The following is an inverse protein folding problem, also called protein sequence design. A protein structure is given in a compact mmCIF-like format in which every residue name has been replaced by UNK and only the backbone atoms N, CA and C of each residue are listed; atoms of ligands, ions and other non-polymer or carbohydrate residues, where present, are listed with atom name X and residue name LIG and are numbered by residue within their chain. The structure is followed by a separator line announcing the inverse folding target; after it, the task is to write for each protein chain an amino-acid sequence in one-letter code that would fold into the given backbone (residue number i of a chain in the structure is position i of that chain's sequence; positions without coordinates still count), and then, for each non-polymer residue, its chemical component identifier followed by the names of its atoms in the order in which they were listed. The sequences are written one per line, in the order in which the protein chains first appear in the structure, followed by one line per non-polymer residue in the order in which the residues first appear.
data_IF_504998200140
#
_entry.id   IF_504998200140
#
_cell.length_a   1.000
_cell.length_b   1.000
_cell.length_c   1.000
_cell.angle_alpha   90.00
_cell.angle_beta   90.00
_cell.angle_gamma   90.00
#
_symmetry.space_group_name_H-M   'P 1'
#
loop_
_entity.id
_entity.type
_entity.pdbx_description
1 polymer ?
#
# COMPACT_ATOMS: atom_id res chain seq x y z
N UNK A 1 -31.00 6.67 8.01
CA UNK A 1 -30.55 6.60 6.71
C UNK A 1 -28.78 6.35 6.77
N UNK A 2 -28.27 5.85 5.94
CA UNK A 2 -27.11 5.12 5.81
C UNK A 2 -25.23 5.73 6.55
N UNK A 3 -26.14 7.20 6.47
CA UNK A 3 -25.05 8.36 6.69
C UNK A 3 -25.41 9.12 7.46
N UNK A 4 -26.24 8.98 8.02
CA UNK A 4 -27.36 9.77 9.31
C UNK A 4 -26.43 10.38 10.65
N UNK A 5 -26.10 11.73 10.57
CA UNK A 5 -25.37 12.58 11.47
C UNK A 5 -24.09 12.85 11.15
N UNK A 6 -23.44 11.93 9.71
CA UNK A 6 -22.09 12.04 9.12
C UNK A 6 -21.61 13.97 8.83
N UNK A 7 -20.95 14.27 9.01
CA UNK A 7 -20.58 15.89 8.53
C UNK A 7 -19.54 15.20 7.44
N UNK A 8 -19.84 15.64 6.45
CA UNK A 8 -19.18 15.27 5.26
C UNK A 8 -18.91 17.11 4.62
N UNK A 9 -17.61 17.13 4.40
CA UNK A 9 -16.96 18.57 3.81
C UNK A 9 -16.76 18.17 2.34
N UNK A 10 -17.26 18.80 1.06
CA UNK A 10 -16.98 18.67 -0.15
C UNK A 10 -16.37 19.68 -1.05
N UNK A 11 -15.16 19.31 -1.21
CA UNK A 11 -14.47 20.02 -2.00
C UNK A 11 -14.42 19.99 -3.71
N UNK A 12 -15.25 21.25 -4.46
CA UNK A 12 -15.36 21.14 -5.57
C UNK A 12 -14.36 22.35 -5.94
N UNK A 13 -13.83 21.52 -7.12
CA UNK A 13 -12.87 22.08 -8.64
C UNK A 13 -13.04 22.46 -9.83
N UNK A 14 -12.78 23.40 -10.33
CA UNK A 14 -13.09 23.77 -11.44
C UNK A 14 -12.81 22.93 -12.38
N UNK A 15 -13.34 21.63 -13.15
CA UNK A 15 -13.24 21.41 -14.09
C UNK A 15 -14.66 20.91 -14.90
N UNK A 16 -14.83 20.08 -15.67
CA UNK A 16 -15.96 20.30 -16.72
C UNK A 16 -17.33 19.31 -15.69
N UNK A 17 -16.84 18.51 -15.11
CA UNK A 17 -17.31 17.39 -14.11
C UNK A 17 -17.95 18.08 -13.00
N UNK A 18 -17.65 19.64 -12.92
CA UNK A 18 -18.28 20.50 -11.65
C UNK A 18 -19.74 20.23 -11.09
N UNK A 19 -20.76 20.57 -12.37
CA UNK A 19 -22.14 20.26 -12.14
C UNK A 19 -22.09 19.04 -11.57
N UNK A 20 -21.72 17.88 -12.08
CA UNK A 20 -22.49 16.29 -11.25
C UNK A 20 -21.99 16.58 -9.70
N UNK A 21 -21.44 17.46 -9.14
CA UNK A 21 -20.91 17.80 -7.68
C UNK A 21 -22.67 18.24 -6.72
N UNK A 22 -23.57 18.91 -7.96
CA UNK A 22 -24.96 19.12 -7.77
C UNK A 22 -25.87 18.42 -7.49
N UNK A 23 -25.80 16.79 -7.90
CA UNK A 23 -25.87 15.77 -7.37
C UNK A 23 -25.91 15.15 -6.61
N UNK A 24 -24.11 14.62 -6.41
CA UNK A 24 -23.69 14.26 -5.04
C UNK A 24 -23.99 14.79 -4.10
N UNK A 25 -24.09 16.42 -3.42
CA UNK A 25 -24.35 17.00 -2.55
C UNK A 25 -25.24 16.61 -2.26
N UNK A 26 -26.85 16.67 -2.96
CA UNK A 26 -28.28 16.01 -2.70
C UNK A 26 -28.28 14.47 -2.58
N UNK A 27 -27.51 13.63 -3.01
CA UNK A 27 -27.07 12.37 -2.63
C UNK A 27 -26.92 12.54 -1.27
N UNK A 28 -25.99 12.96 -0.80
CA UNK A 28 -25.36 12.62 0.40
C UNK A 28 -26.42 13.14 1.27
N UNK A 29 -26.99 14.15 1.42
CA UNK A 29 -27.91 14.78 2.42
C UNK A 29 -29.52 14.01 2.57
N UNK A 30 -29.68 13.16 1.40
CA UNK A 30 -30.47 12.21 1.14
C UNK A 30 -30.41 10.87 2.55
N UNK A 31 -28.69 10.73 2.23
CA UNK A 31 -28.56 9.69 3.31
C UNK A 31 -28.24 10.66 4.31
N UNK A 32 -28.64 11.48 4.95
CA UNK A 32 -28.24 11.95 6.11
C UNK A 32 -27.45 12.66 6.82
N UNK A 33 -26.39 12.81 6.21
CA UNK A 33 -25.13 13.42 6.35
C UNK A 33 -25.48 15.24 6.26
N UNK A 34 -25.18 15.54 7.06
CA UNK A 34 -24.42 17.16 7.02
C UNK A 34 -23.49 17.34 5.62
N UNK A 35 -24.11 18.75 5.11
CA UNK A 35 -22.92 18.59 3.92
C UNK A 35 -22.64 20.04 3.73
N UNK A 36 -21.52 20.23 3.67
CA UNK A 36 -20.99 21.59 3.10
C UNK A 36 -20.00 21.72 2.44
N UNK A 37 -20.14 22.88 1.88
CA UNK A 37 -19.37 23.01 -0.07
C UNK A 37 -18.11 24.00 -0.15
N UNK A 38 -17.21 23.41 -0.77
CA UNK A 38 -15.79 24.44 -0.38
C UNK A 38 -15.20 24.22 -1.80
N UNK A 39 -14.82 25.54 -1.65
CA UNK A 39 -14.59 25.53 -3.84
C UNK A 39 -13.33 26.32 -4.18
N UNK A 40 -12.93 25.77 -5.45
CA UNK A 40 -11.41 26.44 -6.02
C UNK A 40 -12.24 27.75 -6.36
N UNK A 41 -11.39 29.10 -6.92
CA UNK A 41 -11.92 30.36 -7.58
C UNK A 41 -12.65 29.60 -8.74
N UNK A 42 -11.81 28.73 -9.78
CA UNK A 42 -12.12 28.05 -10.98
C UNK A 42 -13.65 27.52 -11.27
N UNK A 43 -14.15 27.07 -10.02
CA UNK A 43 -15.43 26.55 -9.29
C UNK A 43 -16.72 27.39 -10.49
N UNK A 44 -16.47 28.92 -10.14
CA UNK A 44 -17.43 29.75 -10.81
C UNK A 44 -17.98 29.99 -12.21
N UNK A 45 -16.73 29.19 -12.76
CA UNK A 45 -16.72 29.10 -14.79
C UNK A 45 -18.01 28.25 -15.01
N UNK A 46 -18.10 26.91 -14.00
CA UNK A 46 -18.58 25.72 -14.53
C UNK A 46 -19.98 25.64 -13.56
N UNK A 47 -20.04 25.70 -12.32
CA UNK A 47 -21.27 26.03 -11.33
C UNK A 47 -21.22 27.54 -10.73
N UNK A 48 -22.30 27.93 -10.75
CA UNK A 48 -22.52 29.06 -9.71
C UNK A 48 -22.66 29.14 -8.57
N UNK A 49 -21.92 29.98 -7.52
CA UNK A 49 -21.97 29.52 -5.95
C UNK A 49 -23.15 29.67 -5.52
N UNK A 50 -24.35 30.32 -6.25
CA UNK A 50 -25.07 30.50 -5.12
C UNK A 50 -26.39 29.02 -5.17
N UNK A 51 -25.83 28.45 -6.01
CA UNK A 51 -26.56 27.27 -7.08
C UNK A 51 -26.22 25.98 -5.24
N UNK A 52 -24.57 26.44 -5.16
CA UNK A 52 -23.84 25.39 -4.16
C UNK A 52 -24.80 26.23 -2.32
N UNK A 53 -24.93 26.94 -2.51
CA UNK A 53 -25.29 27.89 -1.44
C UNK A 53 -27.04 27.11 -1.02
N UNK A 54 -27.45 26.94 -1.99
CA UNK A 54 -29.07 26.73 -2.31
C UNK A 54 -29.21 25.42 -1.72
N UNK A 55 -28.51 24.89 -2.08
CA UNK A 55 -28.33 22.90 -1.98
C UNK A 55 -28.28 22.61 -0.70
N UNK A 56 -26.33 23.63 -0.27
CA UNK A 56 -26.10 23.03 1.05
C UNK A 56 -26.70 23.97 2.47
N UNK A 57 -27.38 24.65 1.75
CA UNK A 57 -28.05 25.69 2.89
C UNK A 57 -26.96 26.23 3.94
N UNK A 58 -26.52 26.31 3.71
CA UNK A 58 -24.58 27.13 4.34
C UNK A 58 -23.77 27.75 3.43
N UNK A 59 -22.97 28.68 4.06
CA UNK A 59 -22.14 29.32 3.05
C UNK A 59 -21.11 28.51 2.43
N UNK A 60 -20.74 28.88 1.44
CA UNK A 60 -19.75 28.69 0.25
C UNK A 60 -18.02 28.68 0.05
N UNK A 61 -17.28 28.67 1.44
CA UNK A 61 -16.23 29.73 0.90
C UNK A 61 -15.37 29.05 -0.18
N UNK A 62 -14.24 30.55 -0.76
CA UNK A 62 -13.46 29.93 -1.84
C UNK A 62 -12.08 30.76 -2.16
N UNK A 63 -11.93 31.71 -1.06
CA UNK A 63 -10.69 32.39 -1.00
C UNK A 63 -10.40 32.43 0.73
N UNK A 64 -9.30 32.20 0.82
CA UNK A 64 -9.03 32.16 2.52
C UNK A 64 -9.19 33.56 2.49
N UNK A 65 -8.72 34.50 2.21
CA UNK A 65 -9.43 36.30 2.76
C UNK A 65 -9.79 37.16 1.75
N UNK A 66 -10.68 37.63 2.11
CA UNK A 66 -11.59 38.25 1.48
C UNK A 66 -11.27 39.53 0.72
N UNK A 67 -11.64 40.22 -0.14
CA UNK A 67 -10.92 41.87 -0.66
C UNK A 67 -12.13 42.71 -0.38
N UNK A 68 -13.25 42.50 0.18
CA UNK A 68 -14.23 43.49 0.85
C UNK A 68 -14.13 43.15 2.17
N UNK A 69 -13.73 44.76 3.20
CA UNK A 69 -14.15 44.72 4.22
C UNK A 69 -15.52 44.52 5.06
N UNK A 70 -16.32 43.57 4.27
CA UNK A 70 -17.20 42.98 5.06
C UNK A 70 -16.84 42.27 6.52
N UNK A 71 -16.70 42.98 7.80
CA UNK A 71 -16.93 42.77 8.87
C UNK A 71 -17.61 41.57 9.58
N UNK A 72 -17.06 40.28 9.22
CA UNK A 72 -17.21 38.83 9.99
C UNK A 72 -15.88 38.51 10.56
N UNK A 73 -16.35 38.90 12.15
CA UNK A 73 -15.06 38.82 12.82
C UNK A 73 -14.53 36.90 12.93
N UNK A 74 -14.84 36.73 12.03
CA UNK A 74 -14.73 35.24 12.11
C UNK A 74 -13.97 34.14 11.30
N UNK A 75 -13.66 35.04 9.92
CA UNK A 75 -13.10 34.39 8.65
C UNK A 75 -11.86 33.82 8.74
N UNK A 76 -10.59 34.43 9.59
CA UNK A 76 -9.62 34.21 9.45
C UNK A 76 -9.12 32.40 9.53
N UNK A 77 -9.84 31.78 10.78
CA UNK A 77 -9.45 30.57 11.01
C UNK A 77 -11.01 29.22 10.59
N UNK A 78 -11.49 29.67 9.07
CA UNK A 78 -12.34 28.94 8.29
C UNK A 78 -11.54 27.81 7.90
N UNK A 79 -10.74 28.41 7.37
CA UNK A 79 -9.73 26.95 7.13
C UNK A 79 -9.81 25.99 7.96
N UNK A 80 -9.46 25.97 8.68
CA UNK A 80 -9.34 25.46 10.42
C UNK A 80 -10.59 24.94 11.13
N UNK A 81 -11.05 25.97 10.99
CA UNK A 81 -12.97 24.96 11.99
C UNK A 81 -13.72 24.24 10.59
N UNK A 82 -13.35 24.31 9.65
CA UNK A 82 -14.33 23.94 8.46
C UNK A 82 -13.57 22.48 8.18
N UNK A 83 -12.41 22.48 8.37
CA UNK A 83 -11.42 21.08 8.48
C UNK A 83 -11.49 20.46 9.31
N UNK A 84 -11.89 20.97 10.79
CA UNK A 84 -12.19 20.13 12.43
C UNK A 84 -13.71 19.55 12.18
N UNK A 85 -14.58 20.38 11.11
CA UNK A 85 -15.77 20.16 11.42
C UNK A 85 -16.16 18.55 10.49
N UNK A 86 -16.09 18.31 9.48
CA UNK A 86 -15.74 16.92 8.93
C UNK A 86 -15.14 16.00 9.61
N UNK A 87 -16.15 14.96 9.98
CA UNK A 87 -15.86 13.75 9.78
C UNK A 87 -15.27 12.57 8.56
N UNK A 88 -15.84 13.50 7.57
CA UNK A 88 -15.09 13.21 6.22
C UNK A 88 -14.81 14.17 4.98
N UNK A 89 -13.92 14.35 4.27
CA UNK A 89 -13.31 15.12 3.42
C UNK A 89 -13.47 14.77 2.30
N UNK A 90 -14.48 15.34 1.19
CA UNK A 90 -14.52 14.41 -0.26
C UNK A 90 -14.17 15.46 -1.15
N UNK A 91 -13.17 15.62 -1.74
CA UNK A 91 -12.90 16.53 -3.24
C UNK A 91 -13.17 15.91 -4.46
N UNK A 92 -14.40 16.36 -4.77
CA UNK A 92 -15.26 15.72 -6.36
C UNK A 92 -16.00 16.67 -6.83
N UNK A 93 -15.40 16.63 -8.22
CA UNK A 93 -14.36 16.76 -8.72
C UNK A 93 -13.59 17.28 -8.09
N UNK A 94 -11.93 16.52 -8.14
CA UNK A 94 -10.36 17.05 -8.30
C UNK A 94 -9.99 17.14 -9.69
N UNK A 95 -9.41 17.92 -9.64
CA UNK A 95 -8.56 18.81 -11.29
C UNK A 95 -7.41 18.21 -11.07
N UNK A 96 -6.69 17.80 -12.30
CA UNK A 96 -5.34 17.61 -11.59
C UNK A 96 -4.22 18.76 -11.21
N UNK A 97 -5.04 20.05 -11.44
CA UNK A 97 -4.20 20.85 -10.41
C UNK A 97 -4.26 21.32 -9.21
N UNK A 98 -5.70 20.89 -8.77
CA UNK A 98 -5.93 21.11 -7.45
C UNK A 98 -5.26 19.73 -6.82
N UNK A 99 -5.34 18.54 -7.47
CA UNK A 99 -4.73 17.29 -7.18
C UNK A 99 -2.74 17.32 -6.86
N UNK A 100 -2.37 17.91 -7.97
CA UNK A 100 -0.91 18.94 -7.77
C UNK A 100 -0.68 19.59 -6.14
N UNK A 101 -1.46 20.24 -5.94
CA UNK A 101 -1.50 21.85 -4.97
C UNK A 101 -1.61 20.80 -3.88
N UNK A 102 -2.53 19.78 -3.34
CA UNK A 102 -2.96 18.74 -2.24
C UNK A 102 -1.15 17.97 -2.13
N UNK A 103 -1.45 17.33 -3.20
CA UNK A 103 0.03 16.57 -3.46
C UNK A 103 1.29 16.76 -2.75
N UNK A 104 2.08 18.34 -3.23
CA UNK A 104 3.02 19.13 -2.75
C UNK A 104 2.60 20.25 -1.19
N UNK A 105 1.47 19.81 -0.80
CA UNK A 105 1.05 21.18 0.56
C UNK A 105 0.59 22.30 0.48
N UNK A 106 0.29 23.22 -0.91
CA UNK A 106 0.44 24.44 -1.42
C UNK A 106 -1.29 24.59 -0.54
N UNK A 107 -1.42 25.65 -0.22
CA UNK A 107 -2.27 26.28 0.75
C UNK A 107 -3.04 27.60 -0.01
N UNK A 108 -3.34 27.78 -1.00
CA UNK A 108 -3.58 28.98 -1.90
C UNK A 108 -4.81 29.68 -1.86
N UNK A 109 -5.44 29.25 -1.84
CA UNK A 109 -7.22 29.37 -1.65
C UNK A 109 -7.61 28.44 -0.49
N UNK A 110 -9.14 28.62 -0.30
CA UNK A 110 -9.69 28.01 1.12
C UNK A 110 -10.27 26.22 0.78
N UNK A 111 -10.11 25.69 -0.04
CA UNK A 111 -10.13 24.19 -0.39
C UNK A 111 -8.79 23.87 -0.12
N UNK A 112 -7.88 24.38 -0.63
CA UNK A 112 -6.56 23.80 -0.05
C UNK A 112 -5.66 24.13 1.21
N UNK A 113 -6.23 25.31 1.98
CA UNK A 113 -5.98 25.47 3.12
C UNK A 113 -6.42 24.44 4.42
N UNK A 114 -8.08 24.54 4.09
CA UNK A 114 -8.88 23.06 4.95
C UNK A 114 -8.36 22.07 4.97
N UNK A 115 -7.62 21.33 3.52
CA UNK A 115 -7.08 20.17 3.45
C UNK A 115 -5.92 20.12 4.52
N UNK A 116 -4.97 21.02 4.55
CA UNK A 116 -3.93 20.76 5.58
C UNK A 116 -4.40 20.98 7.10
N UNK A 117 -5.34 21.72 6.90
CA UNK A 117 -6.40 21.82 8.35
C UNK A 117 -7.09 20.63 9.15
N UNK A 118 -7.09 19.78 8.28
CA UNK A 118 -8.51 18.66 8.33
C UNK A 118 -7.67 17.81 9.73
N UNK A 119 -8.60 16.80 10.05
CA UNK A 119 -8.25 15.71 11.20
C UNK A 119 -9.51 14.90 10.69
N UNK A 120 -9.95 14.63 9.50
CA UNK A 120 -10.82 13.30 9.37
C UNK A 120 -9.86 12.84 8.17
N UNK A 121 -10.25 11.47 7.57
CA UNK A 121 -9.85 11.08 5.98
C UNK A 121 -10.45 11.86 4.97
N UNK A 122 -9.73 12.18 4.36
CA UNK A 122 -9.51 12.70 2.46
C UNK A 122 -9.60 11.66 1.80
N UNK A 123 -10.66 11.88 1.05
CA UNK A 123 -10.87 11.36 -0.23
C UNK A 123 -10.82 11.88 -1.55
N UNK A 124 -10.31 12.19 -2.87
CA UNK A 124 -10.28 13.06 -3.97
C UNK A 124 -11.32 11.93 -4.81
N UNK A 125 -11.51 12.54 -5.81
CA UNK A 125 -12.03 11.99 -7.24
C UNK A 125 -11.58 12.79 -7.99
N UNK A 126 -9.99 12.32 -8.47
CA UNK A 126 -9.91 13.05 -9.98
C UNK A 126 -10.35 13.15 -10.77
N UNK A 127 -10.58 14.33 -11.60
CA UNK A 127 -10.98 13.63 -13.05
C UNK A 127 -10.73 14.87 -14.01
N UNK A 128 -9.99 14.32 -15.46
CA UNK A 128 -9.56 15.27 -16.29
C UNK A 128 -9.68 14.58 -17.57
N UNK A 129 -8.82 14.76 -18.38
CA UNK A 129 -8.60 14.30 -20.19
C UNK A 129 -7.82 12.87 -19.88
N UNK A 130 -7.95 12.22 -20.94
CA UNK A 130 -7.03 10.68 -20.78
C UNK A 130 -5.48 10.99 -20.46
N UNK A 131 -5.06 11.84 -21.70
CA UNK A 131 -3.69 12.19 -21.53
C UNK A 131 -3.00 12.44 -20.39
N UNK A 132 -3.85 13.55 -19.70
CA UNK A 132 -3.33 14.55 -18.84
C UNK A 132 -3.36 12.93 -17.29
N UNK A 133 -4.58 12.24 -17.27
CA UNK A 133 -4.19 11.42 -16.18
C UNK A 133 -3.53 10.47 -16.64
N UNK A 134 -2.46 10.09 -17.51
CA UNK A 134 -1.66 9.03 -17.72
C UNK A 134 -0.55 10.57 -18.06
N UNK A 135 -0.17 11.45 -17.67
CA UNK A 135 0.80 12.09 -18.03
C UNK A 135 1.54 12.21 -16.16
N UNK A 136 3.06 11.55 -16.47
CA UNK A 136 3.82 11.02 -15.67
C UNK A 136 3.70 12.16 -14.14
N UNK A 137 3.62 13.32 -14.55
CA UNK A 137 3.61 14.29 -13.33
C UNK A 137 1.94 14.03 -12.45
N UNK A 138 0.86 13.69 -12.99
CA UNK A 138 -0.36 13.56 -12.63
C UNK A 138 -0.03 12.18 -11.69
N UNK A 139 0.67 11.01 -12.61
CA UNK A 139 0.85 9.45 -11.69
C UNK A 139 1.80 9.86 -10.68
N UNK A 140 2.39 10.74 -10.40
CA UNK A 140 3.94 10.97 -9.53
C UNK A 140 2.94 11.36 -8.09
N UNK A 141 1.91 12.75 -8.66
CA UNK A 141 0.88 13.10 -7.87
C UNK A 141 0.09 11.73 -6.84
N UNK A 142 -0.94 11.40 -8.03
CA UNK A 142 -1.37 10.02 -7.54
C UNK A 142 -0.93 9.39 -6.15
N UNK A 143 0.47 9.05 -6.85
CA UNK A 143 1.37 8.60 -6.10
C UNK A 143 1.74 9.02 -4.66
N UNK A 144 1.62 9.96 -4.53
CA UNK A 144 2.46 10.85 -3.51
C UNK A 144 0.80 10.86 -2.51
N UNK A 145 -0.29 11.55 -3.17
CA UNK A 145 -1.24 11.42 -2.03
C UNK A 145 -1.46 10.01 -1.76
N UNK A 146 -1.66 8.64 -2.26
CA UNK A 146 -1.86 7.43 -1.42
C UNK A 146 -0.97 6.98 -0.25
N UNK A 147 0.58 7.95 -0.85
CA UNK A 147 1.45 7.50 0.10
C UNK A 147 1.14 8.64 1.39
N UNK A 148 0.46 9.33 1.14
CA UNK A 148 -0.24 10.19 2.12
C UNK A 148 -0.73 9.82 3.23
N UNK A 149 -1.68 8.10 2.53
CA UNK A 149 -3.13 8.18 3.20
C UNK A 149 -3.94 8.71 2.63
N UNK A 150 -3.90 9.76 1.62
CA UNK A 150 -5.29 10.16 1.28
C UNK A 150 -5.84 9.04 0.24
N UNK A 151 -6.99 8.66 0.23
CA UNK A 151 -7.74 8.04 -1.01
C UNK A 151 -8.02 8.38 -1.85
N UNK A 152 -7.45 7.86 -3.16
CA UNK A 152 -7.48 8.37 -4.23
C UNK A 152 -9.08 7.21 -5.36
N UNK A 153 -9.81 7.92 -5.30
CA UNK A 153 -11.00 6.99 -6.25
C UNK A 153 -10.65 7.22 -7.31
N UNK A 154 -10.20 6.04 -8.32
CA UNK A 154 -9.90 6.20 -9.34
C UNK A 154 -10.51 6.49 -10.20
N UNK A 155 -10.55 7.24 -11.65
CA UNK A 155 -11.36 7.97 -12.51
C UNK A 155 -11.82 6.70 -13.10
N UNK A 156 -13.26 6.99 -13.45
CA UNK A 156 -14.44 5.99 -14.52
C UNK A 156 -13.50 6.36 -16.02
N UNK A 157 -13.31 5.46 -16.77
CA UNK A 157 -13.61 5.12 -18.09
C UNK A 157 -14.45 5.34 -19.03
N UNK A 158 -14.46 6.02 -20.43
CA UNK A 158 -15.65 6.62 -21.19
C UNK A 158 -15.23 7.91 -22.22
N UNK A 159 -16.01 8.46 -22.86
CA UNK A 159 -15.90 9.45 -23.27
C UNK A 159 -15.58 10.46 -23.11
N UNK A 160 -14.66 11.46 -23.18
CA UNK A 160 -13.91 12.33 -22.77
C UNK A 160 -14.00 13.65 -23.46
N UNK A 161 -13.71 14.98 -22.68
CA UNK A 161 -13.66 16.42 -22.98
C UNK A 161 -12.90 16.15 -24.47
N UNK A 162 -12.20 15.56 -24.75
CA UNK A 162 -11.08 15.65 -25.99
C UNK A 162 -11.64 14.80 -27.13
N UNK A 163 -12.85 14.56 -26.94
CA UNK A 163 -13.18 13.36 -27.94
C UNK A 163 -13.26 11.85 -28.18
N UNK A 164 -11.89 11.32 -26.81
CA UNK A 164 -11.24 10.05 -27.33
C UNK A 164 -12.22 9.15 -26.30
N UNK A 165 -11.90 7.80 -26.25
CA UNK A 165 -12.48 7.21 -25.06
C UNK A 165 -11.28 6.82 -24.08
N UNK A 166 -11.53 7.31 -22.63
CA UNK A 166 -10.38 6.88 -21.89
C UNK A 166 -10.50 6.88 -20.67
N UNK A 167 -9.33 6.37 -19.67
CA UNK A 167 -9.88 6.59 -17.97
C UNK A 167 -9.59 8.05 -17.99
N UNK A 168 -10.21 8.74 -16.72
CA UNK A 168 -10.39 10.29 -16.21
C UNK A 168 -11.72 11.01 -15.76
N UNK A 169 -12.38 10.12 -16.26
CA UNK A 169 -13.67 10.86 -16.21
C UNK A 169 -13.99 10.87 -14.49
N UNK A 170 -14.79 11.47 -13.88
CA UNK A 170 -15.48 11.50 -12.63
C UNK A 170 -16.24 10.37 -12.58
N UNK A 171 -15.84 9.21 -11.41
CA UNK A 171 -16.61 8.26 -11.43
C UNK A 171 -18.21 8.50 -11.13
N UNK A 172 -19.41 7.65 -11.38
CA UNK A 172 -20.46 7.80 -11.17
C UNK A 172 -21.06 8.06 -9.67
N UNK A 173 -21.75 8.69 -9.59
CA UNK A 173 -22.67 9.32 -8.12
C UNK A 173 -22.84 8.23 -7.14
N UNK A 174 -23.38 7.09 -7.69
CA UNK A 174 -23.48 5.54 -6.50
C UNK A 174 -21.76 4.89 -6.47
N UNK A 175 -20.82 5.29 -7.02
CA UNK A 175 -19.59 4.85 -6.77
C UNK A 175 -19.27 5.55 -5.64
N UNK A 176 -18.93 6.97 -6.24
CA UNK A 176 -18.62 7.74 -5.52
C UNK A 176 -19.23 7.79 -3.60
N UNK A 177 -20.35 7.64 -3.85
CA UNK A 177 -21.43 7.11 -2.35
C UNK A 177 -20.89 6.01 -1.74
N UNK A 178 -20.98 4.80 -2.42
CA UNK A 178 -20.31 3.61 -1.92
C UNK A 178 -19.38 3.77 -1.40
N UNK A 179 -18.36 4.52 -1.76
CA UNK A 179 -16.77 4.42 -1.26
C UNK A 179 -16.61 5.19 -0.09
N UNK A 180 -17.70 6.53 -0.11
CA UNK A 180 -18.23 7.52 1.09
C UNK A 180 -18.51 6.77 2.07
N UNK A 181 -19.51 5.79 1.81
CA UNK A 181 -20.08 4.93 3.49
C UNK A 181 -19.00 4.06 3.97
N UNK A 182 -18.13 3.09 2.99
CA UNK A 182 -17.08 2.72 3.11
C UNK A 182 -16.42 3.30 3.86
N UNK A 183 -15.52 4.39 3.67
CA UNK A 183 -14.25 5.35 4.74
C UNK A 183 -15.45 5.50 6.02
N UNK A 184 -16.28 6.05 6.18
CA UNK A 184 -16.97 6.39 7.17
C UNK A 184 -17.51 5.37 8.14
N UNK A 185 -17.41 3.65 7.37
CA UNK A 185 -18.07 2.76 8.05
C UNK A 185 -16.46 2.53 8.81
N UNK A 186 -15.07 2.26 8.19
CA UNK A 186 -13.83 1.88 8.40
C UNK A 186 -13.52 2.92 9.79
N UNK A 187 -14.37 3.95 10.24
CA UNK A 187 -13.74 4.70 10.76
C UNK A 187 -14.93 4.51 12.74
N UNK A 188 -14.44 3.28 13.59
CA UNK A 188 -15.36 2.90 14.59
C UNK A 188 -15.64 4.48 15.18
N UNK A 189 -16.91 4.12 15.64
CA UNK A 189 -17.47 5.39 16.21
C UNK A 189 -17.49 4.98 18.12
N UNK A 190 -17.23 4.07 18.26
CA UNK A 190 -16.80 3.75 19.93
C UNK A 190 -15.72 3.95 20.39
N UNK A 191 -14.38 4.27 19.94
CA UNK A 191 -13.19 4.57 20.17
C UNK A 191 -12.84 6.15 20.27
N UNK A 192 -13.77 6.80 19.83
CA UNK A 192 -13.58 8.29 20.06
C UNK A 192 -14.79 8.90 21.54
N UNK A 193 -16.10 7.48 21.73
CA UNK A 193 -16.98 7.75 22.58
C UNK A 193 -16.71 7.80 24.03
N UNK A 194 -15.76 7.29 24.72
CA UNK A 194 -15.45 7.19 25.92
C UNK A 194 -14.57 8.66 26.30
N UNK A 195 -13.72 9.30 25.55
CA UNK A 195 -13.31 10.28 25.38
C UNK A 195 -14.08 11.48 25.28
N UNK A 196 -14.73 12.32 26.21
CA UNK A 196 -16.16 13.04 25.73
C UNK A 196 -15.17 14.28 25.31
N UNK A 197 -15.19 15.15 24.35
CA UNK A 197 -14.83 16.14 23.81
C UNK A 197 -14.50 17.26 24.72
N UNK A 198 -12.86 17.28 25.08
CA UNK A 198 -11.71 18.66 24.84
C UNK A 198 -10.68 18.22 25.14
N UNK A 199 -9.87 17.62 24.09
CA UNK A 199 -8.33 18.07 23.96
C UNK A 199 -7.40 18.47 23.13
N UNK A 200 -7.72 19.96 23.32
CA UNK A 200 -6.09 20.27 21.95
C UNK A 200 -4.97 19.29 22.20
N UNK A 201 -4.71 18.75 21.56
CA UNK A 201 -3.22 18.29 21.15
C UNK A 201 -2.26 19.30 21.47
N UNK A 202 -2.17 19.18 23.08
CA UNK A 202 -1.27 20.52 23.55
C UNK A 202 -0.34 20.26 22.97
N UNK A 203 0.34 21.76 22.89
CA UNK A 203 1.92 21.79 23.15
C UNK A 203 2.49 21.17 24.35
N UNK A 204 2.40 20.25 25.00
CA UNK A 204 2.79 19.60 26.42
C UNK A 204 4.31 20.08 26.46
N UNK A 205 4.78 21.20 26.99
CA UNK A 205 5.75 21.55 27.64
C UNK A 205 6.52 20.66 28.00
N UNK A 206 7.56 19.64 27.64
CA UNK A 206 8.54 18.59 27.78
C UNK A 206 9.71 19.72 28.64
N UNK A 207 9.47 19.99 29.87
CA UNK A 207 10.85 20.77 30.70
C UNK A 207 11.95 20.61 29.91
N UNK A 208 12.36 21.71 29.80
CA UNK A 208 13.78 22.13 30.07
C UNK A 208 14.57 21.45 31.09
N UNK A 209 15.18 20.03 31.21
CA UNK A 209 15.77 19.57 32.32
C UNK A 209 17.24 19.68 31.02
N UNK A 210 18.00 20.40 31.19
CA UNK A 210 19.63 20.42 31.31
C UNK A 210 20.06 19.32 31.33
N UNK A 211 20.33 18.08 30.96
CA UNK A 211 21.25 16.88 30.79
C UNK A 211 21.13 16.21 29.83
N UNK A 212 21.32 16.40 28.36
CA UNK A 212 21.76 15.47 27.53
C UNK A 212 22.57 15.92 25.93
N UNK A 213 23.87 16.25 26.56
CA UNK A 213 25.37 16.15 25.71
C UNK A 213 25.28 14.93 25.20
N UNK A 214 24.99 14.39 23.82
CA UNK A 214 25.85 12.89 23.54
C UNK A 214 24.83 12.13 23.44
N UNK A 215 25.13 11.34 22.42
CA UNK A 215 24.87 10.01 21.71
C UNK A 215 23.31 9.68 21.50
N UNK A 216 22.75 9.05 20.94
CA UNK A 216 23.45 8.63 19.44
C UNK A 216 22.04 8.39 18.21
N UNK A 217 23.13 8.08 17.06
CA UNK A 217 22.43 7.64 15.80
C UNK A 217 20.80 6.97 15.54
N UNK A 218 19.98 7.67 14.90
CA UNK A 218 18.63 6.26 14.60
C UNK A 218 18.94 5.25 14.37
N UNK A 219 18.10 4.37 15.04
CA UNK A 219 18.20 2.93 14.96
C UNK A 219 18.59 2.68 13.47
N UNK A 220 19.49 2.08 12.62
CA UNK A 220 19.86 1.72 11.03
C UNK A 220 18.84 0.72 11.12
N UNK A 221 17.98 1.46 9.85
CA UNK A 221 16.78 0.25 9.14
C UNK A 221 17.60 -1.38 8.77
N UNK A 222 16.94 -2.22 9.13
CA UNK A 222 17.66 -3.15 8.15
C UNK A 222 17.78 -3.18 6.76
N UNK A 223 17.01 -2.01 6.14
CA UNK A 223 16.89 -2.36 4.92
C UNK A 223 17.54 -0.69 4.24
N UNK A 224 17.78 0.29 5.42
CA UNK A 224 18.57 1.39 4.40
C UNK A 224 20.27 1.45 3.75
N UNK A 225 20.43 1.42 2.89
CA UNK A 225 21.14 1.31 2.15
C UNK A 225 21.99 -0.33 1.87
N UNK A 226 20.85 -0.73 1.78
CA UNK A 226 21.41 -2.28 1.78
C UNK A 226 20.71 -2.99 0.37
N UNK A 227 21.56 -4.00 -0.45
CA UNK A 227 20.71 -4.92 -1.04
C UNK A 227 19.34 -5.54 -1.01
N UNK A 228 18.60 -5.63 -1.57
CA UNK A 228 17.22 -6.47 -0.75
C UNK A 228 16.78 -7.10 -2.28
N UNK A 229 16.83 -8.70 -2.59
CA UNK A 229 16.51 -8.92 -3.48
C UNK A 229 14.83 -9.85 -3.22
N UNK A 230 13.98 -9.19 -4.21
CA UNK A 230 12.87 -9.21 -3.99
C UNK A 230 12.13 -10.00 -5.45
N UNK A 231 11.34 -11.65 -4.80
CA UNK A 231 10.82 -12.12 -5.70
C UNK A 231 9.59 -11.99 -6.12
N UNK A 232 8.38 -11.73 -7.38
CA UNK A 232 6.87 -11.65 -7.26
C UNK A 232 6.75 -12.44 -8.07
N UNK A 233 4.98 -12.60 -8.18
CA UNK A 233 4.49 -13.24 -9.44
C UNK A 233 4.29 -15.26 -9.30
N UNK A 234 3.82 -15.26 -10.09
CA UNK A 234 3.79 -16.89 -10.10
C UNK A 234 4.71 -17.38 -11.37
N UNK A 235 4.86 -18.62 -11.03
CA UNK A 235 5.56 -19.51 -12.33
C UNK A 235 5.00 -20.00 -13.19
N UNK A 236 4.71 -20.05 -14.51
CA UNK A 236 4.54 -20.64 -15.41
C UNK A 236 5.37 -22.18 -16.53
N UNK A 237 4.98 -23.21 -15.48
CA UNK A 237 5.51 -24.24 -16.27
C UNK A 237 4.93 -25.28 -17.29
N UNK A 238 4.90 -24.94 -18.37
CA UNK A 238 4.95 -25.06 -20.05
C UNK A 238 4.29 -26.97 -20.41
N UNK A 239 3.76 -27.28 -20.76
CA UNK A 239 3.14 -28.67 -21.12
C UNK A 239 3.28 -28.73 -22.29
N UNK A 240 2.98 -27.24 -23.26
CA UNK A 240 3.28 -27.46 -24.70
C UNK A 240 3.68 -25.77 -25.29
N UNK A 241 3.67 -25.28 -26.29
CA UNK A 241 3.73 -23.90 -26.56
C UNK A 241 2.52 -23.12 -25.98
N UNK A 242 1.41 -23.59 -25.68
CA UNK A 242 -0.24 -23.23 -25.36
C UNK A 242 -0.56 -22.72 -23.93
N UNK A 243 -0.57 -24.13 -23.71
CA UNK A 243 -0.52 -24.45 -21.95
C UNK A 243 0.44 -24.61 -20.94
N UNK A 244 0.43 -24.22 -20.06
CA UNK A 244 0.99 -23.84 -18.41
C UNK A 244 0.18 -24.46 -17.36
N UNK A 245 0.98 -24.92 -16.45
CA UNK A 245 0.30 -25.18 -15.30
C UNK A 245 1.09 -23.78 -14.64
N UNK A 246 0.09 -23.25 -13.77
CA UNK A 246 0.67 -21.98 -12.96
C UNK A 246 -0.42 -21.73 -11.51
N UNK A 247 0.13 -20.91 -10.75
CA UNK A 247 -0.79 -20.94 -9.53
C UNK A 247 -1.46 -19.34 -9.70
N UNK A 248 -2.44 -18.60 -9.27
CA UNK A 248 -3.21 -17.75 -9.48
C UNK A 248 -2.76 -16.17 -8.64
N UNK A 249 -1.48 -16.09 -8.78
CA UNK A 249 -0.83 -15.60 -7.71
C UNK A 249 -0.46 -13.90 -8.70
N UNK A 250 -1.00 -12.89 -8.24
CA UNK A 250 -1.44 -11.67 -9.04
C UNK A 250 0.10 -10.83 -8.74
N UNK A 251 1.34 -11.13 -7.84
CA UNK A 251 1.94 -10.96 -7.29
C UNK A 251 1.85 -9.42 -6.51
N UNK A 252 0.88 -9.27 -5.84
CA UNK A 252 0.75 -7.73 -5.76
C UNK A 252 1.41 -7.31 -4.25
N UNK A 253 1.40 -8.45 -3.29
CA UNK A 253 2.22 -8.76 -2.40
C UNK A 253 3.95 -8.67 -2.04
N UNK A 254 4.72 -9.46 -3.28
CA UNK A 254 5.87 -9.29 -3.70
C UNK A 254 6.17 -7.94 -3.98
N UNK A 255 5.09 -7.04 -5.21
CA UNK A 255 5.42 -6.13 -5.17
C UNK A 255 5.13 -4.89 -4.08
N UNK A 256 4.64 -4.79 -3.40
CA UNK A 256 4.48 -4.34 -2.04
C UNK A 256 5.72 -4.22 -0.90
N UNK A 257 6.33 -5.45 -1.08
CA UNK A 257 7.71 -5.88 -0.11
C UNK A 257 8.75 -5.01 -0.73
N UNK A 258 8.80 -4.97 -1.86
CA UNK A 258 9.42 -4.19 -2.57
C UNK A 258 9.56 -2.65 -2.98
N UNK A 259 8.13 -2.09 -2.98
CA UNK A 259 8.52 -0.66 -2.64
C UNK A 259 8.25 -0.53 -1.05
N UNK A 260 7.99 -1.16 -0.10
CA UNK A 260 7.99 -1.11 1.54
C UNK A 260 10.20 -0.88 1.44
N UNK A 261 10.63 -1.56 1.44
CA UNK A 261 11.83 -1.77 1.15
C UNK A 261 12.92 -0.97 0.21
N UNK A 262 12.36 -0.05 -0.45
CA UNK A 262 12.89 0.83 -1.67
C UNK A 262 12.38 2.38 -0.75
N UNK A 263 11.05 2.16 0.21
CA UNK A 263 10.82 3.35 0.46
C UNK A 263 11.72 3.41 2.06
N UNK A 264 12.34 2.61 2.30
CA UNK A 264 12.95 1.98 4.00
C UNK A 264 14.27 2.46 3.31
N UNK A 265 14.64 2.61 2.50
CA UNK A 265 15.74 3.12 1.43
C UNK A 265 16.78 2.15 0.97
N UNK A 266 16.32 0.82 0.71
CA UNK A 266 17.08 -0.11 -0.23
C UNK A 266 17.39 -0.12 -1.44
N UNK A 267 18.86 -0.59 -1.90
CA UNK A 267 18.65 -0.83 -3.43
C UNK A 267 17.64 -2.14 -3.55
N UNK A 268 17.02 -1.92 -4.86
CA UNK A 268 16.13 -3.50 -4.83
C UNK A 268 16.06 -4.08 -6.06
N UNK A 269 16.61 -5.14 -6.36
CA UNK A 269 16.31 -6.12 -7.50
C UNK A 269 14.71 -7.04 -7.19
N UNK A 270 14.35 -6.30 -7.98
CA UNK A 270 12.63 -7.32 -8.26
C UNK A 270 12.98 -8.16 -9.25
N UNK A 271 12.29 -9.74 -9.09
CA UNK A 271 12.70 -10.57 -10.42
C UNK A 271 10.97 -11.09 -9.81
N UNK A 272 10.68 -10.97 -11.27
CA UNK A 272 8.85 -10.99 -11.52
C UNK A 272 8.26 -12.42 -12.46
N UNK A 273 7.45 -12.95 -11.96
CA UNK A 273 6.78 -13.60 -12.73
C UNK A 273 5.99 -13.03 -13.82
N UNK A 274 4.91 -13.35 -14.46
CA UNK A 274 4.25 -13.03 -15.77
C UNK A 274 2.75 -12.35 -14.69
N UNK A 275 3.33 -11.08 -14.44
CA UNK A 275 2.34 -10.27 -13.15
C UNK A 275 1.79 -8.88 -14.61
N UNK A 276 0.92 -8.30 -14.51
CA UNK A 276 0.23 -6.97 -15.04
C UNK A 276 1.47 -5.89 -15.13
N UNK A 277 1.66 -5.67 -16.79
CA UNK A 277 2.96 -4.25 -16.25
C UNK A 277 2.31 -3.40 -15.67
N UNK A 278 1.20 -2.64 -15.59
CA UNK A 278 0.54 -1.80 -14.90
C UNK A 278 1.13 -1.90 -13.36
N UNK A 279 1.35 -2.90 -13.00
CA UNK A 279 1.74 -2.77 -11.20
C UNK A 279 2.79 -3.34 -11.44
N UNK A 280 3.83 -2.86 -12.31
CA UNK A 280 5.62 -3.26 -12.19
C UNK A 280 5.97 -1.41 -11.79
N UNK A 281 6.42 -1.27 -10.60
CA UNK A 281 7.21 -0.42 -9.63
C UNK A 281 8.57 0.32 -10.86
N UNK A 282 9.04 1.06 -10.85
CA UNK A 282 10.63 1.11 -11.01
C UNK A 282 11.16 1.10 -10.20
N UNK A 283 12.20 0.07 -10.36
CA UNK A 283 13.39 -0.77 -8.94
C UNK A 283 14.66 -0.45 -10.07
N UNK A 284 15.62 -0.77 -8.87
CA UNK A 284 17.07 -0.34 -9.06
C UNK A 284 18.00 -1.31 -10.22
N UNK A 285 16.83 -2.66 -10.33
CA UNK A 285 17.40 -3.96 -11.25
C UNK A 285 15.90 -4.26 -11.20
N UNK A 286 15.23 -4.91 -12.77
CA UNK A 286 13.94 -5.47 -13.08
C UNK A 286 14.42 -6.89 -14.15
N UNK A 287 13.88 -7.67 -13.52
CA UNK A 287 13.84 -9.37 -14.25
C UNK A 287 13.02 -9.92 -14.10
N UNK A 288 12.77 -10.10 -15.59
CA UNK A 288 11.45 -11.70 -15.93
C UNK A 288 11.82 -13.06 -15.58
N UNK A 289 10.80 -13.70 -15.31
CA UNK A 289 11.24 -15.13 -15.46
C UNK A 289 9.84 -15.39 -16.17
N UNK A 290 10.04 -16.99 -16.37
CA UNK A 290 8.65 -17.75 -16.57
C UNK A 290 8.44 -18.70 -15.41
N UNK A 291 9.60 -19.66 -15.84
CA UNK A 291 9.37 -20.39 -15.36
C UNK A 291 10.44 -20.86 -13.47
N UNK A 292 9.82 -21.86 -13.16
CA UNK A 292 10.71 -21.79 -11.42
C UNK A 292 11.94 -22.03 -11.54
N UNK A 293 12.59 -23.05 -12.92
CA UNK A 293 14.15 -23.08 -13.67
C UNK A 293 14.72 -21.51 -13.62
N UNK A 294 13.83 -20.85 -14.82
CA UNK A 294 14.09 -19.68 -14.55
C UNK A 294 14.52 -18.30 -13.12
N UNK A 295 14.03 -18.40 -12.94
CA UNK A 295 13.76 -18.24 -11.27
C UNK A 295 15.23 -18.77 -10.45
N UNK A 296 15.26 -19.88 -10.52
CA UNK A 296 16.39 -20.63 -9.78
C UNK A 296 17.51 -19.91 -10.57
N UNK A 297 17.57 -19.82 -11.44
CA UNK A 297 18.86 -19.21 -12.36
C UNK A 297 19.20 -17.78 -11.82
N UNK A 298 18.01 -16.80 -11.81
CA UNK A 298 18.13 -15.48 -11.54
C UNK A 298 18.62 -15.30 -10.06
N UNK A 299 18.19 -16.25 -9.20
CA UNK A 299 18.07 -16.15 -7.79
C UNK A 299 19.56 -16.94 -7.28
N UNK A 300 19.96 -17.75 -8.18
CA UNK A 300 21.40 -17.64 -8.11
C UNK A 300 22.25 -17.05 -8.47
N UNK A 301 22.05 -15.65 -9.48
CA UNK A 301 22.66 -14.71 -10.04
C UNK A 301 22.25 -14.10 -8.81
N UNK A 302 21.87 -13.12 -8.54
CA UNK A 302 21.32 -11.82 -7.74
C UNK A 302 21.61 -12.38 -6.28
N UNK A 303 21.34 -13.59 -5.33
CA UNK A 303 20.92 -14.05 -4.24
C UNK A 303 22.11 -14.02 -3.44
N UNK A 304 23.10 -14.03 -3.89
CA UNK A 304 24.48 -14.16 -2.92
C UNK A 304 25.14 -12.62 -2.88
N UNK A 305 24.92 -11.63 -3.95
CA UNK A 305 24.30 -10.30 -4.08
C UNK A 305 24.39 -9.61 -3.04
N UNK A 306 22.88 -10.01 -2.77
CA UNK A 306 21.84 -9.60 -1.83
C UNK A 306 22.27 -9.50 0.15
N UNK A 307 22.17 -8.38 0.75
CA UNK A 307 22.31 -8.67 2.04
C UNK A 307 21.01 -8.74 2.37
N UNK A 308 19.36 -9.03 1.89
CA UNK A 308 18.27 -9.55 2.20
C UNK A 308 17.98 -9.93 1.28
N UNK A 309 17.16 -11.09 1.37
CA UNK A 309 16.14 -12.05 -0.11
C UNK A 309 14.78 -12.42 0.71
N UNK A 310 13.81 -11.63 0.08
CA UNK A 310 12.67 -12.08 0.00
C UNK A 310 11.89 -12.49 -0.76
N UNK A 311 11.36 -13.95 -0.32
CA UNK A 311 11.14 -15.35 -1.24
C UNK A 311 9.24 -14.50 -1.58
N UNK A 312 8.94 -13.78 -2.31
CA UNK A 312 7.60 -13.76 -2.32
C UNK A 312 6.77 -14.47 -3.52
N UNK A 313 7.55 -14.83 -4.55
CA UNK A 313 6.88 -15.48 -5.22
C UNK A 313 5.90 -16.51 -5.30
N UNK A 314 5.15 -17.29 -6.18
CA UNK A 314 4.04 -18.28 -5.50
C UNK A 314 5.01 -19.32 -6.91
N UNK A 315 6.01 -20.10 -6.34
CA UNK A 315 6.47 -20.64 -7.10
C UNK A 315 5.91 -22.53 -6.93
N UNK A 316 5.81 -22.84 -8.48
CA UNK A 316 5.13 -23.90 -8.21
C UNK A 316 5.66 -25.07 -8.08
N UNK A 317 4.71 -26.46 -6.95
CA UNK A 317 6.30 -27.49 -6.84
C UNK A 317 6.14 -28.13 -7.52
N UNK A 318 5.68 -28.29 -9.06
CA UNK A 318 6.12 -29.20 -9.80
C UNK A 318 5.85 -28.98 -11.38
N UNK A 319 6.61 -29.67 -11.92
CA UNK A 319 6.65 -29.20 -13.55
C UNK A 319 6.67 -30.03 -14.40
N UNK A 320 5.81 -30.10 -15.54
CA UNK A 320 5.58 -31.28 -16.82
C UNK A 320 7.23 -31.99 -16.22
N UNK A 321 7.39 -33.08 -16.66
CA UNK A 321 8.17 -34.20 -16.37
C UNK A 321 8.97 -33.78 -18.20
N UNK A 322 8.11 -33.86 -19.15
CA UNK A 322 8.92 -33.43 -20.18
C UNK A 322 7.98 -32.60 -20.76
N UNK A 323 8.72 -31.12 -21.47
CA UNK A 323 7.74 -30.36 -21.89
C UNK A 323 7.40 -30.67 -23.21
N UNK A 324 6.16 -30.83 -24.68
CA UNK A 324 6.18 -31.41 -25.65
C UNK A 324 5.86 -30.30 -26.95
N UNK A 325 6.88 -30.41 -27.92
CA UNK A 325 6.94 -29.76 -28.78
C UNK A 325 5.98 -29.55 -29.54
N UNK A 326 5.46 -28.10 -29.65
CA UNK A 326 4.07 -27.76 -30.63
C UNK A 326 2.95 -28.27 -29.77
N UNK A 327 1.71 -27.34 -30.30
CA UNK A 327 0.51 -27.37 -29.71
C UNK A 327 0.04 -29.20 -29.88
N UNK A 328 -0.19 -29.70 -28.74
CA UNK A 328 -0.88 -31.08 -28.95
C UNK A 328 -2.42 -31.24 -29.60
N UNK A 329 -2.40 -31.59 -30.61
CA UNK A 329 -4.01 -31.83 -31.57
C UNK A 329 -4.80 -32.84 -30.49
N UNK A 330 -5.85 -32.01 -30.73
CA UNK A 330 -6.73 -32.91 -30.02
C UNK A 330 -6.93 -34.78 -30.50
N UNK A 331 -7.17 -35.48 -29.03
CA UNK A 331 -7.07 -36.48 -29.64
C UNK A 331 -8.47 -37.20 -28.80
N UNK A 332 -8.97 -38.37 -29.32
CA UNK A 332 -10.15 -38.38 -28.32
C UNK A 332 -9.87 -39.62 -27.16
N UNK A 333 -8.73 -39.12 -26.64
CA UNK A 333 -8.43 -39.78 -25.28
C UNK A 333 -8.09 -39.49 -24.59
N UNK A 334 -8.15 -40.24 -23.31
CA UNK A 334 -8.07 -39.27 -21.53
C UNK A 334 -6.66 -39.40 -21.78
N UNK A 335 -6.28 -37.71 -21.69
CA UNK A 335 -4.63 -37.32 -21.38
C UNK A 335 -4.01 -37.13 -19.55
N UNK A 336 -2.95 -38.45 -19.87
CA UNK A 336 -2.21 -38.40 -18.39
C UNK A 336 -0.85 -37.34 -18.31
N UNK A 337 -0.50 -36.70 -17.53
CA UNK A 337 0.42 -35.45 -17.68
C UNK A 337 1.42 -36.07 -16.04
N UNK A 338 2.60 -36.39 -16.79
CA UNK A 338 3.82 -36.87 -15.79
C UNK A 338 4.11 -35.28 -15.42
N UNK A 339 4.54 -35.35 -13.92
CA UNK A 339 4.83 -34.11 -13.23
C UNK A 339 6.26 -34.51 -12.74
N UNK A 340 7.09 -33.87 -12.67
CA UNK A 340 8.05 -33.88 -11.78
C UNK A 340 8.50 -32.21 -10.74
N UNK A 341 9.07 -32.44 -9.56
CA UNK A 341 9.40 -31.79 -8.98
C UNK A 341 10.11 -30.54 -9.34
N UNK A 342 9.90 -29.04 -9.13
CA UNK A 342 10.86 -27.96 -9.39
C UNK A 342 11.83 -27.97 -8.34
N UNK A 343 12.75 -26.67 -8.77
CA UNK A 343 13.55 -26.76 -7.98
C UNK A 343 13.29 -26.10 -6.55
N UNK A 344 14.24 -26.63 -5.35
CA UNK A 344 13.54 -25.52 -3.97
C UNK A 344 14.35 -24.55 -4.07
N UNK A 345 14.08 -23.15 -4.23
CA UNK A 345 14.92 -22.22 -4.24
C UNK A 345 14.88 -21.93 -2.79
N UNK A 346 14.12 -21.91 -2.18
CA UNK A 346 14.38 -21.57 -1.02
C UNK A 346 15.60 -22.46 -0.20
N UNK A 347 15.40 -23.80 0.04
CA UNK A 347 16.46 -24.52 0.43
C UNK A 347 17.85 -24.73 -0.41
N UNK A 348 18.04 -24.36 -1.38
CA UNK A 348 19.02 -23.58 -1.55
C UNK A 348 19.49 -22.49 -1.46
N UNK A 349 19.03 -21.28 -1.31
CA UNK A 349 19.56 -20.17 -0.64
C UNK A 349 19.89 -20.46 0.60
N UNK A 350 18.85 -21.50 1.16
CA UNK A 350 19.16 -21.35 2.64
C UNK A 350 20.82 -22.30 3.27
N UNK A 351 20.98 -23.22 2.30
CA UNK A 351 22.44 -23.70 2.55
C UNK A 351 23.29 -23.20 1.31
N UNK A 352 22.82 -21.59 0.90
CA UNK A 352 24.01 -21.20 0.39
C UNK A 352 23.92 -19.87 1.02
N UNK A 353 23.60 -19.53 1.78
CA UNK A 353 23.89 -18.71 3.02
C UNK A 353 24.69 -17.60 3.09
N UNK A 354 24.92 -16.65 2.94
CA UNK A 354 25.85 -15.55 3.32
C UNK A 354 26.21 -15.20 4.39
N UNK A 355 27.57 -14.84 5.04
CA UNK A 355 27.28 -14.43 6.19
C UNK A 355 26.85 -12.86 6.64
N UNK A 356 26.30 -13.23 7.66
CA UNK A 356 25.03 -11.59 7.89
C UNK A 356 23.98 -11.47 6.87
N UNK A 357 23.49 -12.23 5.70
CA UNK A 357 23.04 -12.04 5.22
C UNK A 357 21.07 -12.76 5.40
N UNK A 358 20.45 -11.94 5.57
CA UNK A 358 18.54 -12.17 6.01
C UNK A 358 17.75 -12.93 4.76
N UNK A 359 17.15 -13.62 4.99
CA UNK A 359 16.61 -14.85 4.33
C UNK A 359 14.75 -14.64 4.91
N UNK A 360 14.14 -14.34 4.43
CA UNK A 360 12.51 -14.19 4.08
C UNK A 360 11.69 -14.73 3.60
N UNK A 361 10.94 -16.08 3.84
CA UNK A 361 10.38 -16.71 2.81
C UNK A 361 8.87 -16.15 3.52
N UNK A 362 7.86 -16.73 2.28
CA UNK A 362 6.56 -16.71 2.27
C UNK A 362 5.88 -18.05 2.75
N UNK A 363 4.71 -18.30 3.66
CA UNK A 363 4.08 -19.62 3.17
C UNK A 363 2.63 -19.28 3.17
N UNK A 364 1.82 -20.00 2.31
CA UNK A 364 0.20 -19.55 1.95
C UNK A 364 -0.08 -21.22 2.37
N UNK A 365 -1.02 -21.21 3.34
CA UNK A 365 -1.62 -22.65 4.00
C UNK A 365 -3.30 -22.39 3.69
N UNK A 366 -4.03 -23.26 3.45
CA UNK A 366 -5.76 -23.26 3.93
C UNK A 366 -6.20 -23.73 4.77
N UNK A 367 -5.70 -24.43 5.62
CA UNK A 367 -5.82 -25.68 6.63
C UNK A 367 -5.00 -24.44 7.89
N UNK A 368 -6.29 -23.62 8.96
CA UNK A 368 -5.76 -22.90 10.16
C UNK A 368 -5.49 -23.37 11.12
N UNK A 369 -5.52 -25.22 10.85
CA UNK A 369 -5.27 -25.90 12.25
C UNK A 369 -3.46 -26.01 11.90
N UNK A 370 -3.23 -26.44 11.28
CA UNK A 370 -1.67 -27.04 10.79
C UNK A 370 -0.95 -26.19 10.30
N UNK A 371 -1.32 -24.76 9.83
CA UNK A 371 -0.65 -23.84 8.87
C UNK A 371 0.55 -23.37 9.71
N UNK A 372 0.36 -23.04 11.41
CA UNK A 372 1.83 -22.42 11.79
C UNK A 372 3.01 -23.28 12.08
N UNK A 373 2.61 -24.54 12.25
CA UNK A 373 3.51 -26.27 12.08
C UNK A 373 4.33 -25.52 11.03
N UNK A 374 3.04 -25.96 9.83
CA UNK A 374 3.90 -26.13 8.54
C UNK A 374 4.87 -24.63 8.27
N UNK A 375 4.42 -23.75 8.62
CA UNK A 375 5.21 -22.19 8.52
C UNK A 375 6.85 -22.64 9.34
N UNK A 376 6.73 -22.97 10.35
CA UNK A 376 7.58 -22.85 11.26
C UNK A 376 8.88 -23.97 11.15
N UNK A 377 8.05 -25.13 10.47
CA UNK A 377 9.16 -26.52 10.03
C UNK A 377 9.78 -26.34 8.48
N UNK A 378 9.11 -25.13 7.99
CA UNK A 378 9.70 -24.23 6.83
C UNK A 378 10.71 -23.64 7.33
N UNK A 379 10.63 -22.75 8.16
CA UNK A 379 11.48 -21.68 8.57
C UNK A 379 12.48 -22.36 9.09
N UNK A 380 12.52 -23.57 9.99
CA UNK A 380 13.84 -24.68 10.34
C UNK A 380 14.44 -25.44 9.03
N UNK A 381 13.51 -25.89 8.18
CA UNK A 381 14.15 -26.56 7.44
C UNK A 381 14.77 -26.20 5.86
N UNK A 382 14.73 -24.54 5.97
CA UNK A 382 15.05 -23.81 4.75
C UNK A 382 16.03 -22.68 5.72
N UNK A 383 16.49 -22.99 6.26
CA UNK A 383 17.73 -22.55 7.35
C UNK A 383 17.04 -20.36 7.33
N UNK A 384 16.01 -20.20 6.98
CA UNK A 384 14.92 -18.71 7.08
C UNK A 384 15.61 -17.81 8.56
N UNK A 385 15.55 -16.56 8.31
CA UNK A 385 15.46 -15.78 9.80
C UNK A 385 14.00 -15.08 9.79
N UNK A 386 13.11 -15.59 8.70
CA UNK A 386 11.66 -15.01 8.97
C UNK A 386 10.93 -15.44 7.90
N UNK A 387 9.51 -16.31 8.19
CA UNK A 387 8.94 -16.57 7.37
C UNK A 387 7.20 -15.64 7.35
N UNK A 388 6.72 -15.23 7.05
CA UNK A 388 5.52 -14.52 6.38
C UNK A 388 4.58 -15.71 6.33
N UNK A 389 3.51 -15.51 7.64
CA UNK A 389 2.35 -17.07 6.84
C UNK A 389 0.68 -16.11 6.57
N UNK A 390 0.40 -16.51 5.40
CA UNK A 390 -0.78 -16.00 4.89
C UNK A 390 -1.86 -17.02 5.59
N UNK A 391 -2.58 -17.11 5.85
CA UNK A 391 -3.96 -18.39 5.79
C UNK A 391 -4.61 -18.08 4.74
N UNK A 392 -5.28 -18.89 4.00
CA UNK A 392 -6.06 -18.83 2.78
C UNK A 392 -7.65 -18.60 3.50
N UNK A 393 -8.30 -17.59 3.70
CA UNK A 393 -9.51 -17.96 4.57
C UNK A 393 -10.59 -17.46 3.33
N UNK A 394 -11.79 -18.49 3.23
CA UNK A 394 -12.81 -18.04 2.31
C UNK A 394 -13.99 -16.92 2.31
N UNK A 395 -13.22 -16.20 1.47
CA UNK A 395 -13.68 -14.36 1.16
C UNK A 395 -13.16 -13.35 1.90
N UNK A 396 -11.91 -14.05 2.72
CA UNK A 396 -11.20 -12.88 3.36
C UNK A 396 -9.57 -12.60 3.15
N UNK A 397 -9.03 -13.71 2.21
CA UNK A 397 -7.80 -13.32 2.28
C UNK A 397 -7.23 -14.61 1.09
N UNK A 398 -6.91 -13.94 -0.09
CA UNK A 398 -6.73 -15.02 -0.93
C UNK A 398 -6.08 -13.92 -2.16
N UNK A 399 -5.54 -15.31 -2.97
CA UNK A 399 -4.71 -14.41 -4.52
C UNK A 399 -5.73 -13.19 -4.67
N UNK A 400 -4.93 -12.05 -5.10
CA UNK A 400 -6.17 -10.95 -6.11
C UNK A 400 -6.86 -9.73 -5.57
N UNK A 401 -7.05 -10.25 -4.04
CA UNK A 401 -7.57 -8.99 -3.04
C UNK A 401 -6.76 -8.14 -2.42
N UNK A 402 -7.27 -6.56 -2.61
CA UNK A 402 -6.11 -5.98 -1.73
C UNK A 402 -6.00 -5.62 -0.65
N UNK A 403 -6.32 -6.20 0.90
CA UNK A 403 -6.19 -7.12 1.95
C UNK A 403 -5.79 -8.40 2.33
N UNK A 404 -5.09 -8.13 2.97
CA UNK A 404 -4.40 -9.19 3.47
C UNK A 404 -3.60 -9.61 5.13
N UNK A 405 -4.22 -10.17 5.86
CA UNK A 405 -3.73 -10.53 7.28
C UNK A 405 -2.72 -11.85 7.21
N UNK A 406 -1.63 -11.34 8.07
CA UNK A 406 -0.34 -12.39 7.72
C UNK A 406 0.06 -12.26 9.18
N UNK A 407 0.87 -13.40 9.36
CA UNK A 407 1.64 -13.75 10.62
C UNK A 407 2.92 -13.80 10.42
N UNK A 408 3.65 -13.34 11.19
CA UNK A 408 5.16 -13.27 10.69
C UNK A 408 6.01 -13.82 12.48
N UNK A 409 6.74 -14.74 11.96
CA UNK A 409 7.64 -15.48 12.60
C UNK A 409 8.95 -14.88 12.02
N UNK A 410 9.61 -14.60 13.60
CA UNK A 410 11.37 -14.62 13.45
C UNK A 410 11.84 -15.27 14.07
N UNK A 411 12.89 -16.10 13.47
CA UNK A 411 14.02 -17.59 13.70
C UNK A 411 14.77 -16.82 15.41
N UNK A 412 14.92 -17.39 16.51
CA UNK A 412 15.50 -16.80 17.08
C UNK A 412 16.53 -17.79 16.90
N UNK A 413 17.96 -17.41 16.74
CA UNK A 413 19.16 -17.79 16.69
C UNK A 413 19.81 -18.04 18.07
N UNK A 414 19.55 -18.84 19.54
CA UNK A 414 19.98 -19.00 20.50
C UNK A 414 20.91 -19.84 20.78
N UNK A 415 22.07 -19.43 21.37
CA UNK A 415 23.73 -20.25 21.43
C UNK A 415 23.49 -20.92 22.39
N UNK A 416 22.23 -21.76 23.12
CA UNK A 416 21.72 -22.18 24.48
C UNK A 416 20.44 -22.90 24.11
N UNK A 417 19.97 -23.71 22.71
CA UNK A 417 19.39 -24.80 23.15
C UNK A 417 19.29 -25.73 21.38
N UNK A 418 19.01 -27.13 21.95
CA UNK A 418 19.66 -28.19 20.73
C UNK A 418 18.12 -28.15 20.09
N UNK A 419 17.34 -28.02 20.76
CA UNK A 419 16.13 -28.65 20.38
C UNK A 419 14.54 -28.28 20.47
N UNK A 420 14.58 -27.03 19.07
CA UNK A 420 13.08 -26.33 18.78
C UNK A 420 13.75 -24.83 18.58
N UNK A 421 13.84 -24.15 17.04
CA UNK A 421 13.43 -22.92 17.09
C UNK A 421 12.44 -22.24 18.31
N UNK A 422 12.87 -21.05 18.91
CA UNK A 422 11.88 -20.65 19.62
C UNK A 422 11.50 -19.38 18.72
N UNK A 423 10.17 -19.08 19.13
CA UNK A 423 9.70 -17.71 17.89
C UNK A 423 8.64 -17.30 19.01
N UNK A 424 8.30 -15.90 18.96
CA UNK A 424 7.32 -15.28 19.85
C UNK A 424 5.89 -15.71 19.70
N UNK A 425 5.58 -15.81 20.47
CA UNK A 425 4.21 -16.62 20.89
C UNK A 425 3.10 -15.50 21.60
N UNK A 426 2.07 -14.97 21.28
CA UNK A 426 1.60 -14.97 19.67
C UNK A 426 2.41 -14.13 18.85
N UNK A 427 2.11 -14.75 17.17
CA UNK A 427 3.04 -14.17 16.33
C UNK A 427 2.97 -12.73 16.29
N UNK A 428 3.39 -11.87 15.74
CA UNK A 428 3.14 -10.72 14.78
C UNK A 428 1.84 -10.68 13.90
N UNK A 429 0.74 -10.28 14.01
CA UNK A 429 0.03 -10.43 13.21
C UNK A 429 -0.13 -8.83 12.84
N UNK A 430 -0.27 -8.49 11.38
CA UNK A 430 -0.68 -7.46 10.44
C UNK A 430 -2.03 -7.75 9.74
N UNK A 431 -2.62 -6.43 9.76
CA UNK A 431 -4.28 -6.61 8.94
C UNK A 431 -3.55 -5.05 8.28
N UNK A 432 -4.18 -5.32 7.10
CA UNK A 432 -4.65 -3.86 6.22
C UNK A 432 -4.55 -4.03 4.61
N UNK A 433 -4.42 -2.71 3.85
CA UNK A 433 -3.87 -3.06 2.32
C UNK A 433 -2.39 -3.96 1.93
N UNK A 434 -1.75 -4.21 1.04
CA UNK A 434 -0.84 -4.92 0.89
C UNK A 434 0.60 -4.32 1.32
N UNK A 435 0.32 -2.54 1.04
CA UNK A 435 1.29 -1.88 0.85
C UNK A 435 1.17 -1.27 2.71
N UNK A 436 0.30 -1.02 3.27
CA UNK A 436 0.49 -1.32 4.54
C UNK A 436 1.11 -2.14 5.26
N UNK A 437 0.68 -3.30 5.09
CA UNK A 437 1.00 -4.85 5.52
C UNK A 437 2.54 -5.07 5.11
N UNK A 438 3.21 -4.73 3.85
CA UNK A 438 4.33 -4.61 4.03
C UNK A 438 5.40 -3.26 4.44
N UNK A 439 5.12 -2.15 4.76
CA UNK A 439 5.34 -1.63 5.41
C UNK A 439 5.70 -1.82 6.90
N UNK A 440 4.66 -2.42 7.76
CA UNK A 440 4.51 -2.60 9.41
C UNK A 440 5.63 -4.09 8.94
N UNK A 441 5.19 -5.00 8.29
CA UNK A 441 6.73 -5.96 8.36
C UNK A 441 8.16 -5.74 8.02
N UNK A 442 8.39 -4.43 6.64
CA UNK A 442 9.79 -4.16 7.00
C UNK A 442 9.81 -3.21 8.00
N UNK A 443 9.14 -2.28 9.13
CA UNK A 443 9.71 -2.04 10.33
C UNK A 443 9.62 -3.14 11.34
N UNK A 444 9.14 -4.33 11.06
CA UNK A 444 9.15 -5.32 12.17
C UNK A 444 10.18 -5.67 12.35
N UNK A 445 10.42 -6.14 10.80
CA UNK A 445 11.72 -7.35 10.97
C UNK A 445 12.90 -6.20 10.94
N UNK A 446 12.81 -5.20 10.92
CA UNK A 446 13.91 -4.15 11.02
C UNK A 446 14.25 -4.07 12.73
N UNK A 447 13.09 -3.85 13.39
CA UNK A 447 12.97 -4.38 15.24
C UNK A 447 13.60 -5.54 15.34
N UNK A 448 13.40 -6.50 14.70
CA UNK A 448 13.34 -7.83 15.39
C UNK A 448 15.00 -8.20 15.02
N UNK A 449 15.37 -8.03 13.59
CA UNK A 449 16.07 -8.66 13.09
C UNK A 449 17.89 -7.23 13.34
N UNK A 450 17.56 -6.46 13.74
CA UNK A 450 18.72 -5.31 14.05
C UNK A 450 19.28 -6.05 15.36
N UNK A 451 20.54 -6.76 14.98
CA UNK A 451 21.37 -7.75 15.99
C UNK A 451 21.71 -8.60 15.45
N UNK A 452 21.98 -8.93 13.93
CA UNK A 452 23.24 -9.81 13.51
C UNK A 452 24.36 -8.70 12.83
N UNK A 453 24.85 -8.52 13.92
CA UNK A 453 26.48 -8.41 14.02
C UNK A 453 27.18 -9.48 13.31
N UNK A 454 28.30 -8.98 12.43
CA UNK A 454 29.03 -10.34 12.28
C UNK A 454 29.77 -10.94 13.56
N UNK A 455 29.97 -12.40 14.07
CA UNK A 455 30.57 -11.85 15.09
C UNK A 455 31.94 -11.78 15.15
N UNK A 456 32.60 -11.51 16.52
CA UNK A 456 33.49 -10.82 16.87
C UNK A 456 35.08 -11.62 16.81
N UNK A 457 35.78 -11.05 15.73
CA UNK A 457 36.94 -11.51 15.67
C UNK A 457 37.89 -11.38 16.38
N UNK A 458 37.80 -12.10 17.65
CA UNK A 458 38.81 -12.34 18.78
C UNK A 458 40.04 -12.09 18.10
N UNK A 459 40.89 -10.73 18.29
CA UNK A 459 42.21 -10.50 18.04
C UNK A 459 42.41 -10.82 19.63
N UNK A 460 43.46 -11.62 19.62
CA UNK A 460 44.34 -12.22 20.69
C UNK A 460 45.48 -11.03 20.85
N UNK A 461 45.45 -9.99 21.47
CA UNK A 461 46.51 -9.69 21.78
C UNK A 461 46.83 -9.91 23.18
N UNK A 462 47.90 -11.18 22.72
CA UNK A 462 49.04 -11.71 24.21
C UNK A 462 49.73 -10.18 24.74
N UNK A 463 49.53 -10.03 25.81
CA UNK A 463 50.57 -9.08 26.91
C UNK A 463 51.51 -10.53 26.74
N UNK A 464 52.95 -10.26 26.59
CA UNK A 464 53.90 -10.92 27.41
C UNK A 464 54.74 -9.70 27.65
N UNK A 465 54.97 -9.92 28.54
CA UNK A 465 56.52 -8.80 29.33
C UNK A 465 57.59 -9.74 28.65
#
# INVERSE_FOLDING_TARGET
MTLQGARILVGITGGIAAYKSISLLRALQKRGAEVRAITTPSVSSFVGLETLRAITREEVPVEVFHQDGDAVADSWTRHIHWGEWADLYVVAPCTAQTMAKIAHGFSDNMLTASVLARRCPLMVCPTMDGEMWDHPATQRNVELLRGDGIHVLEPAEGYLASGLIGQGRLPEEPEILAEVERLLADVDPEHDAEEGHVAARSHGERGVSDEAKGRGVAPSSLFAGKRVLVTTGPTREHIDDVRFISNPSSGKMGIAMALAAKQAGAHVTLLHGPIESALLPAMDTLKSFESADELFGLVQEHGPEADVVIMAAAVSDAKPAKRIDGKVKKADQEWSLQLAPTPDILAWLGEHKSDGQVLIGFAMESDAETAREAALSKLEAKNLDAIILNLLREGESGFGIDSNNVELFVGQKTAQSQDQAQYQDPPYAFGGTKLDVALQLVDQLSVSLSGVSPSGNSSSTKKKS
#
